data_IF_536603846419
#
_entry.id   IF_536603846419
#
_cell.length_a   1.000
_cell.length_b   1.000
_cell.length_c   1.000
_cell.angle_alpha   90.00
_cell.angle_beta   90.00
_cell.angle_gamma   90.00
#
_symmetry.space_group_name_H-M   'P 1'
#
loop_
_entity.id
_entity.type
_entity.pdbx_description
1 polymer ?
#
# COMPACT_ATOMS: atom_id res chain seq x y z
N UNK A 1 -0.15 2.10 -18.90
CA UNK A 1 0.96 2.65 -18.06
C UNK A 1 1.10 2.43 -16.69
N UNK A 2 2.03 2.37 -15.89
CA UNK A 2 2.22 2.59 -14.24
C UNK A 2 2.17 3.86 -14.05
N UNK A 3 1.77 3.54 -12.67
CA UNK A 3 1.90 4.77 -11.77
C UNK A 3 2.82 5.08 -11.52
N UNK A 4 3.36 6.65 -11.75
CA UNK A 4 4.29 7.58 -11.38
C UNK A 4 4.51 6.99 -9.62
N UNK A 5 5.95 6.75 -9.24
CA UNK A 5 6.53 6.42 -8.26
C UNK A 5 6.16 7.39 -7.42
N UNK A 6 6.19 8.81 -7.41
CA UNK A 6 5.92 9.83 -6.71
C UNK A 6 4.18 10.05 -5.98
N UNK A 7 3.43 9.28 -6.76
CA UNK A 7 2.27 9.38 -6.46
C UNK A 7 2.11 7.73 -5.35
N UNK A 8 2.83 7.15 -5.73
CA UNK A 8 2.63 5.94 -5.17
C UNK A 8 3.06 5.90 -3.60
N UNK A 9 4.44 6.33 -3.31
CA UNK A 9 4.87 6.75 -1.67
C UNK A 9 3.67 6.66 -0.83
N UNK A 10 2.79 8.01 -1.04
CA UNK A 10 2.05 8.03 -0.56
C UNK A 10 0.71 6.98 -0.01
N UNK A 11 0.91 5.61 -0.66
CA UNK A 11 -0.21 5.07 -0.21
C UNK A 11 0.55 3.73 0.01
N UNK A 12 1.96 3.69 0.23
CA UNK A 12 2.52 2.12 0.59
C UNK A 12 2.06 1.74 1.86
N UNK A 13 2.19 2.11 2.63
CA UNK A 13 1.42 2.05 4.23
C UNK A 13 0.60 1.35 3.85
N UNK A 14 -0.68 1.63 3.29
CA UNK A 14 -2.18 1.63 3.19
C UNK A 14 -1.90 0.05 2.76
N UNK A 15 -1.05 -0.39 1.64
CA UNK A 15 -1.12 -1.29 0.61
C UNK A 15 -0.64 -2.52 1.41
N UNK A 16 0.70 -1.95 2.33
CA UNK A 16 0.98 -3.48 2.72
C UNK A 16 0.48 -3.54 4.04
N UNK A 17 -0.21 -2.59 5.02
CA UNK A 17 -0.91 -2.89 5.91
C UNK A 17 -2.29 -4.01 5.54
N UNK A 18 -2.78 -3.28 4.07
CA UNK A 18 -4.00 -4.10 3.65
C UNK A 18 -3.79 -5.70 3.65
N UNK A 19 -2.39 -5.80 3.03
CA UNK A 19 -2.12 -7.36 2.30
C UNK A 19 -1.87 -7.78 3.28
N UNK A 20 -1.23 -7.57 4.95
CA UNK A 20 -1.03 -8.37 6.07
C UNK A 20 -2.34 -8.42 6.89
N UNK A 21 -2.93 -7.68 6.23
CA UNK A 21 -4.38 -8.03 7.36
C UNK A 21 -5.00 -8.82 6.21
N UNK A 22 -5.38 -8.91 5.09
CA UNK A 22 -6.44 -9.45 4.42
C UNK A 22 -5.75 -10.91 3.96
N UNK A 23 -4.35 -10.99 3.22
CA UNK A 23 -3.68 -11.93 3.28
C UNK A 23 -2.84 -12.45 3.96
N UNK A 24 -2.59 -11.96 5.03
CA UNK A 24 -1.83 -12.87 6.14
C UNK A 24 -0.87 -12.22 6.28
N UNK A 25 0.14 -13.16 7.25
CA UNK A 25 1.62 -12.67 7.16
C UNK A 25 2.64 -13.23 6.07
N UNK A 26 3.48 -12.35 5.88
CA UNK A 26 4.15 -12.42 4.15
C UNK A 26 5.61 -11.61 4.03
N UNK A 27 6.32 -12.43 2.95
CA UNK A 27 7.54 -11.47 3.17
C UNK A 27 7.55 -10.65 2.04
N UNK A 28 8.74 -9.68 1.85
CA UNK A 28 9.06 -8.59 1.36
C UNK A 28 8.34 -8.58 -0.18
N UNK A 29 9.41 -10.10 -0.84
CA UNK A 29 8.95 -10.26 -2.13
C UNK A 29 7.87 -10.92 -2.72
N UNK A 30 7.09 -11.58 -1.87
CA UNK A 30 5.77 -11.54 -2.15
C UNK A 30 4.42 -10.43 -2.23
N UNK A 31 4.92 -9.78 -1.37
CA UNK A 31 4.16 -8.46 -1.02
C UNK A 31 3.97 -7.62 -2.43
N UNK A 32 5.41 -8.02 -2.85
CA UNK A 32 5.94 -6.55 -4.18
C UNK A 32 5.60 -7.47 -5.52
N UNK A 33 5.37 -8.68 -5.39
CA UNK A 33 4.95 -9.56 -6.54
C UNK A 33 3.07 -9.53 -6.64
N UNK A 34 2.64 -9.51 -5.37
CA UNK A 34 1.28 -9.48 -5.06
C UNK A 34 0.72 -8.10 -5.91
N UNK A 35 1.37 -6.63 -5.26
CA UNK A 35 1.09 -5.41 -5.63
C UNK A 35 0.90 -5.49 -7.04
N UNK A 36 2.29 -5.99 -7.98
CA UNK A 36 2.25 -5.97 -9.04
C UNK A 36 1.00 -6.62 -9.85
N UNK A 37 1.40 -7.71 -9.34
CA UNK A 37 0.08 -8.79 -10.52
C UNK A 37 -1.29 -8.34 -10.26
N UNK A 38 -1.78 -7.58 -9.10
CA UNK A 38 -2.63 -7.68 -8.35
C UNK A 38 -3.39 -6.50 -9.56
N UNK A 39 -2.45 -5.15 -9.71
CA UNK A 39 -2.98 -4.27 -9.98
C UNK A 39 -2.71 -4.32 -11.32
N UNK A 40 -2.27 -5.31 -12.12
CA UNK A 40 -2.35 -5.10 -14.01
C UNK A 40 -1.02 -5.09 -14.26
N UNK A 41 0.06 -4.87 -13.48
CA UNK A 41 1.17 -3.77 -13.39
C UNK A 41 1.00 -2.56 -13.59
N UNK A 42 0.09 -2.19 -12.90
CA UNK A 42 -0.42 -0.46 -12.95
C UNK A 42 0.21 -0.20 -11.63
N UNK A 43 0.42 -0.55 -10.90
CA UNK A 43 1.07 -0.23 -9.74
C UNK A 43 2.97 -1.71 -9.40
N UNK A 44 4.01 -1.10 -9.05
CA UNK A 44 5.04 -1.30 -8.89
C UNK A 44 5.92 -0.62 -7.72
N UNK A 45 6.25 -1.82 -7.06
CA UNK A 45 7.24 -1.18 -5.79
C UNK A 45 7.84 -2.23 -5.41
N UNK A 46 9.37 -1.12 -5.49
CA UNK A 46 10.89 -2.35 -5.56
C UNK A 46 10.71 -2.71 -3.73
N UNK A 47 11.52 -3.61 -3.38
CA UNK A 47 11.22 -4.50 -2.33
C UNK A 47 12.33 -3.61 -1.42
N UNK A 48 13.02 -2.54 -1.92
CA UNK A 48 13.97 -1.75 -1.06
C UNK A 48 12.86 -0.88 -0.45
N UNK A 49 11.75 -0.20 -1.06
CA UNK A 49 11.05 0.73 -0.64
C UNK A 49 9.58 0.14 0.61
N UNK A 50 9.37 -1.56 0.07
CA UNK A 50 8.78 -2.43 1.08
C UNK A 50 9.81 -1.97 2.44
N UNK A 51 10.74 -2.15 2.33
CA UNK A 51 11.62 -3.13 3.56
C UNK A 51 11.75 -1.39 4.44
N UNK A 52 12.45 -0.19 3.72
CA UNK A 52 12.22 1.05 4.18
C UNK A 52 10.46 1.49 4.83
N UNK A 53 9.37 1.10 4.58
CA UNK A 53 7.73 1.30 5.20
C UNK A 53 7.93 0.07 5.75
N UNK A 54 8.60 -0.96 6.01
CA UNK A 54 8.12 -2.29 6.95
C UNK A 54 8.45 -1.89 8.10
N UNK A 55 10.56 -1.35 8.31
CA UNK A 55 11.24 -0.62 8.78
C UNK A 55 10.58 0.40 10.26
N UNK A 56 9.82 1.31 9.04
CA UNK A 56 8.60 2.41 9.92
C UNK A 56 7.84 2.41 10.83
N UNK A 57 6.98 1.03 9.90
CA UNK A 57 5.84 0.79 10.95
C UNK A 57 6.05 -0.27 12.21
N UNK A 58 7.57 -0.98 11.79
CA UNK A 58 8.11 -1.70 12.96
C UNK A 58 8.09 -0.87 14.24
N UNK A 59 9.01 0.45 14.00
CA UNK A 59 9.38 0.96 15.29
C UNK A 59 7.84 2.09 15.57
N UNK A 60 6.93 1.87 14.81
CA UNK A 60 5.96 2.47 15.73
C UNK A 60 5.06 1.38 16.09
N UNK A 61 5.28 0.55 16.22
CA UNK A 61 4.37 -1.22 16.83
C UNK A 61 3.44 -1.15 15.93
N UNK A 62 3.51 -1.19 15.06
CA UNK A 62 1.84 -1.77 13.83
C UNK A 62 2.19 -2.58 13.36
N UNK A 63 3.48 -3.07 13.21
CA UNK A 63 3.99 -4.80 12.74
C UNK A 63 4.87 -5.31 13.56
N UNK A 64 5.17 -6.49 13.51
CA UNK A 64 6.64 -7.06 14.05
C UNK A 64 6.58 -8.07 12.84
N UNK A 65 7.93 -9.21 13.38
CA UNK A 65 8.49 -9.31 11.83
C UNK A 65 8.90 -10.88 13.21
N UNK A 66 9.13 -11.88 12.60
CA UNK A 66 9.80 -12.71 12.44
C UNK A 66 10.18 -14.11 11.79
N UNK A 67 11.49 -14.88 11.80
CA UNK A 67 12.20 -15.38 10.95
C UNK A 67 11.44 -16.85 10.91
N UNK A 68 11.36 -17.67 9.62
CA UNK A 68 10.59 -18.55 9.34
C UNK A 68 11.88 -19.52 8.35
N UNK A 69 12.26 -20.83 8.67
CA UNK A 69 12.98 -21.47 7.82
C UNK A 69 12.58 -22.11 6.89
N UNK A 70 12.63 -22.09 5.38
CA UNK A 70 11.94 -22.33 4.29
C UNK A 70 13.12 -23.14 3.62
N UNK A 71 13.04 -24.25 3.41
CA UNK A 71 13.95 -25.48 2.59
C UNK A 71 14.82 -25.75 3.56
N UNK A 72 16.36 -26.03 3.92
CA UNK A 72 17.08 -26.52 4.02
C UNK A 72 18.02 -25.79 5.37
N UNK A 73 18.22 -24.12 4.60
CA UNK A 73 19.22 -23.56 5.18
C UNK A 73 19.03 -22.06 5.09
N UNK A 74 17.79 -21.69 4.25
CA UNK A 74 17.16 -20.30 4.34
C UNK A 74 16.55 -20.06 4.49
N UNK A 75 16.71 -18.99 5.47
CA UNK A 75 15.20 -18.39 6.21
C UNK A 75 15.02 -17.61 5.78
N UNK A 76 13.63 -16.85 6.00
CA UNK A 76 12.92 -15.66 5.41
C UNK A 76 12.28 -14.75 6.47
N UNK A 77 11.93 -13.71 6.38
CA UNK A 77 11.40 -12.83 7.27
C UNK A 77 10.24 -12.66 6.46
N UNK A 78 9.28 -12.86 7.77
CA UNK A 78 7.95 -12.32 7.55
C UNK A 78 7.70 -11.30 8.54
N UNK A 79 6.39 -10.61 8.25
CA UNK A 79 5.38 -9.87 8.60
C UNK A 79 4.02 -10.09 9.28
N UNK A 80 3.65 -9.48 10.64
CA UNK A 80 3.03 -10.00 11.31
C UNK A 80 2.18 -8.32 11.74
N UNK A 81 1.20 -7.99 10.91
CA UNK A 81 0.26 -6.77 11.56
C UNK A 81 -0.03 -7.32 13.02
N UNK A 82 0.03 -5.74 13.70
CA UNK A 82 -0.49 -5.85 14.79
C UNK A 82 -1.95 -4.88 15.44
N UNK A 83 -2.51 -5.05 16.84
CA UNK A 83 -3.05 -4.69 16.59
C UNK A 83 -3.59 -2.67 16.10
N UNK A 84 -2.29 -2.10 16.71
CA UNK A 84 -2.34 -0.67 16.52
C UNK A 84 -2.41 -0.44 14.96
N UNK A 85 -1.57 -1.58 14.06
CA UNK A 85 -1.67 -1.68 12.75
C UNK A 85 -2.74 -1.48 12.05
N UNK A 86 -4.00 -2.37 12.67
CA UNK A 86 -5.79 -2.57 12.09
C UNK A 86 -5.66 -1.01 12.01
N UNK A 87 -5.63 -0.90 13.19
CA UNK A 87 -6.04 0.71 13.65
C UNK A 87 -5.76 1.66 12.66
N UNK A 88 -4.49 1.29 12.37
CA UNK A 88 -3.69 2.45 11.72
C UNK A 88 -4.53 2.63 10.09
N UNK A 89 -4.69 1.45 9.76
CA UNK A 89 -5.29 0.65 8.40
C UNK A 89 -6.82 1.51 8.25
N UNK A 90 -7.67 1.27 9.13
CA UNK A 90 -8.43 2.10 9.12
C UNK A 90 -8.67 3.21 9.06
N UNK A 91 -7.33 4.13 9.30
CA UNK A 91 -7.83 5.44 9.19
C UNK A 91 -7.05 5.65 7.87
N UNK A 92 -6.21 5.15 7.29
CA UNK A 92 -5.70 5.16 6.20
C UNK A 92 -7.16 4.87 5.11
N UNK A 93 -7.91 3.75 4.79
CA UNK A 93 -8.65 3.59 4.40
C UNK A 93 -10.02 4.93 4.43
N UNK A 94 -10.15 5.35 5.32
CA UNK A 94 -10.92 6.21 5.12
C UNK A 94 -9.92 7.44 4.81
N UNK A 95 -9.20 8.03 5.13
CA UNK A 95 -8.51 8.94 4.02
C UNK A 95 -7.88 8.68 2.99
N UNK A 96 -7.69 7.38 2.00
CA UNK A 96 -7.16 7.56 0.99
C UNK A 96 -9.17 7.71 0.56
N UNK A 97 -10.48 7.46 0.68
CA UNK A 97 -11.57 7.43 0.10
C UNK A 97 -12.31 8.49 -0.10
N UNK A 98 -11.41 9.45 1.14
CA UNK A 98 -12.08 10.53 1.03
C UNK A 98 -10.94 11.34 0.23
N UNK A 99 -9.93 11.29 -0.07
CA UNK A 99 -8.98 12.00 -0.91
C UNK A 99 -9.49 11.49 -2.55
N UNK A 100 -9.55 10.73 -2.71
CA UNK A 100 -10.30 9.99 -3.87
C UNK A 100 -11.36 10.78 -4.51
N UNK A 101 -12.61 10.96 -3.53
CA UNK A 101 -13.74 11.43 -3.91
C UNK A 101 -13.15 13.12 -3.75
N UNK A 102 -12.63 13.74 -2.70
CA UNK A 102 -11.99 14.92 -3.09
C UNK A 102 -11.75 15.02 -4.72
N UNK A 103 -10.63 14.66 -4.99
CA UNK A 103 -9.79 14.59 -6.14
C UNK A 103 -11.13 14.56 -7.36
N UNK A 104 -12.06 13.80 -7.13
CA UNK A 104 -13.22 13.33 -8.79
C UNK A 104 -13.98 14.39 -8.40
N UNK A 105 -14.84 14.89 -7.34
CA UNK A 105 -15.26 15.92 -7.24
C UNK A 105 -14.55 17.07 -7.97
N UNK A 106 -13.66 17.50 -7.92
CA UNK A 106 -12.95 18.69 -8.55
C UNK A 106 -12.96 18.43 -9.92
N UNK A 107 -12.59 17.24 -10.47
CA UNK A 107 -12.45 16.43 -11.78
C UNK A 107 -13.70 16.83 -12.36
N UNK A 108 -15.29 16.08 -11.41
CA UNK A 108 -16.35 16.41 -12.48
C UNK A 108 -16.82 18.24 -12.72
N UNK A 109 -16.05 18.79 -11.51
CA UNK A 109 -16.42 20.48 -11.60
C UNK A 109 -15.86 21.13 -12.69
N UNK A 110 -14.35 20.65 -12.91
CA UNK A 110 -13.95 21.14 -13.84
C UNK A 110 -14.40 21.08 -15.27
N UNK A 111 -14.68 19.78 -15.44
CA UNK A 111 -15.49 19.47 -16.69
C UNK A 111 -16.38 19.82 -17.16
N UNK A 112 -17.61 20.13 -15.83
CA UNK A 112 -18.50 20.53 -16.11
C UNK A 112 -18.52 22.22 -16.52
N UNK A 113 -17.34 22.65 -15.83
CA UNK A 113 -17.53 24.51 -16.08
C UNK A 113 -16.44 24.61 -17.92
N UNK A 114 -15.82 23.41 -17.69
CA UNK A 114 -15.13 23.49 -19.18
C UNK A 114 -16.23 22.98 -20.41
N UNK A 115 -17.14 22.23 -20.11
CA UNK A 115 -18.26 22.23 -20.64
C UNK A 115 -19.33 22.79 -21.38
N UNK A 116 -19.65 23.74 -20.36
CA UNK A 116 -20.62 24.62 -20.08
C UNK A 116 -19.57 26.17 -20.58
N UNK A 117 -18.54 26.53 -20.63
CA UNK A 117 -17.84 27.44 -21.03
C UNK A 117 -17.20 27.65 -22.70
N UNK A 118 -17.73 26.38 -23.48
CA UNK A 118 -17.17 25.94 -24.55
C UNK A 118 -17.88 26.65 -25.81
N UNK A 119 -17.91 27.71 -25.20
CA UNK A 119 -18.61 28.47 -26.89
C UNK A 119 -18.19 29.65 -27.35
#
# INVERSE_FOLDING_TARGET
MAVKNFLITGITDLLVLSILKEMGDSYVYEICKFITNESDELLSISPNTIYTVMYKLEEEKKISEYSKLVGKKRTRVYYHIEQPGVEYLEELKTTYSNMTKGVESIFDSINKSGGSTNE
#
